data_IF_433374094956
#
_entry.id   IF_433374094956
#
_cell.length_a   1.000
_cell.length_b   1.000
_cell.length_c   1.000
_cell.angle_alpha   90.00
_cell.angle_beta   90.00
_cell.angle_gamma   90.00
#
_symmetry.space_group_name_H-M   'P 1'
#
loop_
_entity.id
_entity.type
_entity.pdbx_description
1 polymer ?
#
# COMPACT_ATOMS: atom_id res chain seq x y z
N UNK A 1 -11.45 -1.13 -1.65
CA UNK A 1 -12.57 -2.64 -1.11
C UNK A 1 -13.51 -1.81 0.02
N UNK A 2 -14.28 -1.96 0.33
CA UNK A 2 -15.52 -1.79 1.65
C UNK A 2 -15.20 -2.14 2.85
N UNK A 3 -14.82 -1.93 4.18
CA UNK A 3 -14.62 -2.07 5.43
C UNK A 3 -15.72 -3.52 5.25
N UNK A 4 -15.47 -4.40 6.31
CA UNK A 4 -16.42 -5.19 6.91
C UNK A 4 -17.14 -4.81 8.06
N UNK A 5 -18.19 -5.01 8.44
CA UNK A 5 -18.70 -4.97 9.25
C UNK A 5 -18.53 -5.12 10.70
N UNK A 6 -18.29 -4.31 11.83
CA UNK A 6 -18.26 -4.86 12.84
C UNK A 6 -19.67 -5.80 13.98
N UNK A 7 -19.58 -6.75 14.00
CA UNK A 7 -20.74 -6.99 14.91
C UNK A 7 -20.45 -7.40 16.47
N UNK A 8 -21.59 -6.64 17.64
CA UNK A 8 -21.20 -7.20 18.80
C UNK A 8 -20.87 -6.03 19.35
N UNK A 9 -20.24 -4.74 18.76
CA UNK A 9 -20.27 -3.65 19.63
C UNK A 9 -21.50 -2.81 20.43
N UNK A 10 -20.95 -3.10 21.90
CA UNK A 10 -22.03 -2.45 22.79
C UNK A 10 -21.54 -0.83 23.22
N UNK A 11 -22.55 0.10 22.92
CA UNK A 11 -22.22 1.33 23.16
C UNK A 11 -22.35 1.67 24.97
N UNK A 12 -22.78 0.43 25.38
CA UNK A 12 -22.49 0.61 27.37
C UNK A 12 -21.19 -0.23 27.71
N UNK A 13 -20.63 -0.58 26.70
CA UNK A 13 -19.90 -1.43 26.81
C UNK A 13 -18.09 -0.56 27.26
N UNK A 14 -17.25 -1.49 27.44
CA UNK A 14 -15.98 -0.42 27.66
C UNK A 14 -15.32 -0.07 26.15
N UNK A 15 -14.34 1.11 25.94
CA UNK A 15 -13.88 1.22 25.01
C UNK A 15 -12.90 0.20 24.70
N UNK A 16 -12.05 0.06 25.33
CA UNK A 16 -10.92 -1.13 25.12
C UNK A 16 -11.75 -2.23 24.47
N UNK A 17 -12.99 -2.85 25.19
CA UNK A 17 -13.38 -4.37 24.75
C UNK A 17 -14.04 -3.99 22.80
N UNK A 18 -14.93 -2.92 22.97
CA UNK A 18 -15.08 -2.30 21.47
C UNK A 18 -14.20 -1.98 20.54
N UNK A 19 -12.87 -1.44 21.00
CA UNK A 19 -11.37 -1.56 20.15
C UNK A 19 -10.71 -2.70 20.12
N UNK A 20 -10.45 -3.81 20.87
CA UNK A 20 -10.45 -5.01 20.51
C UNK A 20 -10.97 -5.97 19.28
N UNK A 21 -12.41 -5.77 19.56
CA UNK A 21 -13.88 -6.17 18.28
C UNK A 21 -13.00 -5.59 17.02
N UNK A 22 -13.20 -4.29 17.14
CA UNK A 22 -12.58 -3.10 15.77
C UNK A 22 -11.69 -3.98 15.05
N UNK A 23 -10.04 -3.96 16.16
CA UNK A 23 -8.61 -4.57 15.90
C UNK A 23 -9.27 -5.86 15.56
N UNK A 24 -9.63 -6.78 15.88
CA UNK A 24 -9.83 -8.13 15.28
C UNK A 24 -10.27 -8.17 14.09
N UNK A 25 -11.15 -7.47 13.94
CA UNK A 25 -12.15 -7.54 12.19
C UNK A 25 -11.15 -7.08 11.52
N UNK A 26 -10.61 -5.93 11.66
CA UNK A 26 -9.29 -5.20 10.59
C UNK A 26 -8.04 -6.25 10.50
N UNK A 27 -7.42 -6.68 11.72
CA UNK A 27 -6.73 -8.03 11.35
C UNK A 27 -6.88 -8.57 10.47
N UNK A 28 -8.41 -9.69 11.14
CA UNK A 28 -8.73 -10.64 10.09
C UNK A 28 -9.00 -9.93 8.41
N UNK A 29 -9.56 -8.85 7.74
CA UNK A 29 -9.73 -8.38 6.66
C UNK A 29 -7.90 -8.19 6.09
N UNK A 30 -7.21 -8.07 6.57
CA UNK A 30 -5.56 -7.32 6.39
C UNK A 30 -4.73 -9.10 6.00
N UNK A 31 -5.62 -10.04 7.09
CA UNK A 31 -4.89 -11.36 6.15
C UNK A 31 -5.93 -12.01 5.47
N UNK A 32 -7.25 -12.23 5.37
CA UNK A 32 -7.97 -12.68 4.24
C UNK A 32 -7.63 -12.19 2.91
N UNK A 33 -6.67 -10.79 3.10
CA UNK A 33 -6.39 -10.58 1.21
C UNK A 33 -5.26 -11.29 1.22
N UNK A 34 -4.18 -11.31 2.05
CA UNK A 34 -3.10 -11.79 1.63
C UNK A 34 -2.59 -12.62 0.55
N UNK A 35 -3.60 -14.03 0.97
CA UNK A 35 -3.33 -15.11 -0.44
C UNK A 35 -3.57 -14.62 -1.55
N UNK A 36 -4.41 -13.38 -2.09
CA UNK A 36 -4.78 -12.60 -3.50
C UNK A 36 -3.21 -11.61 -3.38
N UNK A 37 -3.14 -11.05 -2.94
CA UNK A 37 -2.03 -10.10 -2.44
C UNK A 37 -0.58 -10.51 -2.85
N UNK A 38 -0.32 -12.06 -2.86
CA UNK A 38 0.80 -12.80 -3.06
C UNK A 38 1.14 -12.91 -4.71
N UNK A 39 0.21 -12.54 -5.67
CA UNK A 39 0.34 -12.90 -6.68
C UNK A 39 0.37 -10.92 -7.37
N UNK A 40 1.67 -11.61 -7.83
CA UNK A 40 2.02 -9.89 -8.72
C UNK A 40 1.04 -9.81 -9.69
N UNK A 41 0.27 -10.45 -10.23
CA UNK A 41 -0.36 -10.47 -11.29
C UNK A 41 -2.13 -9.76 -10.95
N UNK A 42 -2.05 -9.08 -9.62
CA UNK A 42 -3.42 -8.74 -8.99
C UNK A 42 -2.91 -7.55 -8.12
N UNK A 43 -2.33 -6.62 -8.98
CA UNK A 43 -2.56 -5.18 -8.19
C UNK A 43 -2.97 -4.48 -7.31
N UNK A 44 -4.91 -4.87 -7.92
CA UNK A 44 -6.08 -4.35 -6.91
C UNK A 44 -5.56 -5.03 -5.77
N UNK A 45 -5.44 -6.40 -5.65
CA UNK A 45 -5.36 -6.82 -4.81
C UNK A 45 -4.31 -6.66 -3.22
N UNK A 46 -3.31 -5.87 -3.78
CA UNK A 46 -1.99 -5.32 -3.10
C UNK A 46 -2.38 -3.99 -2.57
N UNK A 47 -3.20 -3.24 -3.26
CA UNK A 47 -4.02 -2.09 -3.18
C UNK A 47 -4.74 -2.14 -1.91
N UNK A 48 -5.81 -3.24 -2.39
CA UNK A 48 -6.93 -3.30 -1.18
C UNK A 48 -6.12 -3.82 0.17
N UNK A 49 -5.29 -4.74 0.25
CA UNK A 49 -3.97 -5.00 1.29
C UNK A 49 -4.00 -3.88 2.16
N UNK A 50 -3.42 -2.82 1.28
CA UNK A 50 -2.95 -1.53 1.63
C UNK A 50 -3.93 -0.70 2.68
N UNK A 51 -4.78 -0.42 2.23
CA UNK A 51 -6.06 0.22 2.65
C UNK A 51 -6.57 -0.97 4.00
N UNK A 52 -6.19 -2.24 4.06
CA UNK A 52 -6.76 -2.94 5.43
C UNK A 52 -5.62 -2.71 6.41
N UNK A 53 -4.38 -2.50 5.67
CA UNK A 53 -2.93 -2.32 6.19
C UNK A 53 -3.59 -1.10 7.20
N UNK A 54 -3.72 -0.12 6.39
CA UNK A 54 -3.60 1.31 6.69
C UNK A 54 -4.87 1.83 7.85
N UNK A 55 -6.03 0.87 7.68
CA UNK A 55 -7.24 0.86 8.69
C UNK A 55 -6.97 -0.13 9.72
N UNK A 56 -6.43 -0.96 10.22
CA UNK A 56 -5.74 -1.53 11.24
C UNK A 56 -4.67 -0.72 12.07
N UNK A 57 -3.98 -0.34 11.37
CA UNK A 57 -3.30 0.96 11.45
C UNK A 57 -3.81 2.17 12.52
N UNK A 58 -4.53 2.64 11.69
CA UNK A 58 -5.54 3.70 12.61
C UNK A 58 -6.42 3.39 13.64
N UNK A 59 -6.72 1.97 13.93
CA UNK A 59 -7.94 1.69 14.63
C UNK A 59 -6.58 1.01 15.99
N UNK A 60 -5.46 0.86 15.77
CA UNK A 60 -4.61 0.72 16.97
C UNK A 60 -3.96 2.24 17.75
N UNK A 61 -3.15 2.80 16.83
CA UNK A 61 -3.12 4.23 16.79
C UNK A 61 -4.38 4.65 17.79
N UNK A 62 -5.09 5.09 17.89
CA UNK A 62 -6.40 6.17 18.36
C UNK A 62 -6.58 4.92 19.63
N UNK A 63 -6.96 3.11 19.36
CA UNK A 63 -6.92 3.03 21.02
C UNK A 63 -5.72 2.34 21.45
N UNK A 64 -4.74 2.81 21.12
CA UNK A 64 -3.48 2.73 21.86
C UNK A 64 -3.50 2.81 23.34
N UNK A 65 -4.27 3.89 24.10
CA UNK A 65 -4.21 4.19 25.05
C UNK A 65 -4.91 3.49 25.93
N UNK A 66 -5.80 2.81 25.54
CA UNK A 66 -6.94 1.73 25.83
C UNK A 66 -6.44 0.55 25.45
N UNK A 67 -5.50 -0.30 24.58
CA UNK A 67 -5.08 -1.71 24.59
C UNK A 67 -3.57 -1.64 24.75
N UNK A 68 -2.94 -0.53 25.49
CA UNK A 68 -1.65 -1.04 26.01
C UNK A 68 -0.57 -0.94 24.70
N UNK A 69 0.78 -1.53 25.07
CA UNK A 69 1.98 -1.65 24.37
C UNK A 69 1.78 -2.55 23.06
N UNK A 70 1.21 -3.55 23.43
CA UNK A 70 1.13 -4.31 22.24
C UNK A 70 0.33 -3.33 21.06
N UNK A 71 -0.64 -2.28 21.35
CA UNK A 71 -0.74 -1.75 19.92
C UNK A 71 0.07 -1.56 19.53
N UNK A 72 1.04 -0.76 20.35
CA UNK A 72 2.16 -0.10 19.96
C UNK A 72 3.02 -0.80 18.66
N UNK A 73 3.20 -2.38 19.13
CA UNK A 73 3.72 -3.21 18.37
C UNK A 73 2.66 -3.84 16.70
N UNK A 74 1.80 -3.57 17.03
CA UNK A 74 0.83 -3.79 16.36
C UNK A 74 0.65 -2.43 15.04
N UNK A 75 0.48 -1.06 15.71
CA UNK A 75 0.94 -0.29 14.70
C UNK A 75 2.10 0.01 13.78
N UNK A 76 3.42 -0.70 14.31
CA UNK A 76 4.39 -0.65 13.90
C UNK A 76 4.84 -1.41 12.49
N UNK A 77 4.14 -2.67 13.03
CA UNK A 77 3.44 -3.66 12.23
C UNK A 77 2.65 -2.88 10.97
N UNK A 78 1.59 -2.56 10.71
CA UNK A 78 0.84 -2.16 9.60
C UNK A 78 1.52 -1.47 9.49
N UNK A 79 2.27 -0.21 10.08
CA UNK A 79 2.77 1.18 9.54
C UNK A 79 3.92 0.42 8.16
N UNK A 80 4.74 -0.49 9.06
CA UNK A 80 5.54 -0.93 7.88
C UNK A 80 4.98 -1.51 6.17
N UNK A 81 4.72 -2.51 6.71
CA UNK A 81 3.46 -2.99 5.85
C UNK A 81 2.52 -1.91 4.59
N UNK A 82 1.77 -1.54 5.20
CA UNK A 82 1.35 -0.06 4.79
C UNK A 82 2.31 1.17 3.42
N UNK A 83 3.60 1.32 3.96
CA UNK A 83 4.36 1.90 3.49
C UNK A 83 4.66 0.96 2.26
N UNK A 84 5.48 -0.01 2.48
CA UNK A 84 5.70 -1.25 1.90
C UNK A 84 4.77 -1.65 0.37
N UNK A 85 3.65 -1.57 1.08
CA UNK A 85 2.43 -1.87 -0.22
C UNK A 85 2.11 -0.57 -0.80
N UNK A 86 2.60 0.77 0.01
CA UNK A 86 2.73 1.91 -0.74
C UNK A 86 3.63 2.06 -2.07
N UNK A 87 4.60 2.06 -1.66
CA UNK A 87 5.63 2.21 -2.61
C UNK A 87 5.35 1.09 -4.12
N UNK A 88 4.81 -0.31 -3.48
CA UNK A 88 4.53 -0.78 -4.75
C UNK A 88 3.33 -0.62 -5.97
N UNK A 89 2.11 0.34 -5.09
CA UNK A 89 1.31 0.77 -5.25
C UNK A 89 1.80 1.95 -6.37
N UNK A 90 2.19 3.06 -6.02
CA UNK A 90 3.00 4.00 -6.62
C UNK A 90 3.30 3.30 -7.67
N UNK A 91 4.44 2.36 -8.07
CA UNK A 91 4.62 2.07 -9.59
C UNK A 91 3.55 1.30 -10.24
N UNK A 92 2.87 0.79 -9.59
CA UNK A 92 1.50 0.18 -10.63
C UNK A 92 0.34 1.36 -11.10
N UNK A 93 0.82 2.42 -9.99
CA UNK A 93 -0.29 3.37 -10.78
C UNK A 93 0.61 4.08 -11.78
N UNK A 94 2.20 4.51 -11.84
CA UNK A 94 2.87 5.47 -12.23
C UNK A 94 3.25 4.96 -13.95
N UNK A 95 3.08 3.35 -13.87
CA UNK A 95 4.27 3.01 -14.79
C UNK A 95 3.07 2.99 -16.32
N UNK A 96 1.48 2.60 -15.66
CA UNK A 96 0.59 2.91 -17.19
C UNK A 96 0.93 4.01 -17.83
N UNK A 97 0.74 5.68 -16.61
CA UNK A 97 0.96 6.69 -17.01
C UNK A 97 2.64 7.21 -18.05
N UNK A 98 3.24 6.80 -17.21
CA UNK A 98 4.73 6.79 -18.10
C UNK A 98 4.40 6.31 -19.21
N UNK A 99 3.81 5.33 -19.69
CA UNK A 99 3.61 4.33 -21.19
C UNK A 99 3.01 5.28 -21.90
N UNK A 100 2.40 5.80 -21.31
CA UNK A 100 0.97 6.79 -21.81
C UNK A 100 1.57 7.78 -22.84
N UNK A 101 2.16 8.36 -21.73
CA UNK A 101 2.68 9.55 -22.00
C UNK A 101 3.82 9.42 -23.03
N UNK A 102 4.73 8.29 -23.14
CA UNK A 102 5.59 8.13 -24.13
C UNK A 102 4.72 7.73 -25.93
N UNK A 103 3.74 7.16 -25.56
CA UNK A 103 3.24 6.84 -26.75
C UNK A 103 2.20 7.85 -27.44
N UNK A 104 2.04 9.02 -26.50
CA UNK A 104 1.33 9.54 -27.09
C UNK A 104 2.11 10.99 -27.72
N UNK A 105 3.48 10.59 -27.11
CA UNK A 105 4.26 11.31 -27.97
C UNK A 105 5.14 11.06 -28.87
N UNK A 106 4.76 9.76 -29.19
CA UNK A 106 5.47 9.03 -29.96
C UNK A 106 4.17 9.55 -31.34
N UNK A 107 3.21 9.71 -31.06
CA UNK A 107 1.65 9.72 -31.91
C UNK A 107 1.71 11.17 -32.13
N UNK A 108 2.38 11.76 -31.66
CA UNK A 108 2.60 13.59 -31.84
C UNK A 108 4.28 13.58 -33.16
N UNK A 109 4.58 13.15 -32.76
CA UNK A 109 5.72 12.94 -33.84
C UNK A 109 6.00 12.30 -35.16
N UNK A 110 4.88 11.15 -35.09
CA UNK A 110 4.78 10.19 -35.84
C UNK A 110 3.58 11.25 -37.16
N UNK A 111 2.44 11.89 -36.36
CA UNK A 111 1.55 12.90 -36.98
C UNK A 111 2.63 13.88 -37.90
N UNK A 112 3.34 15.31 -37.31
CA UNK A 112 4.72 15.67 -37.66
C UNK A 112 5.08 15.22 -38.93
N UNK A 113 6.04 13.62 -38.78
CA UNK A 113 6.90 13.16 -39.81
C UNK A 113 5.73 13.10 -41.32
N UNK A 114 4.55 12.76 -41.08
CA UNK A 114 3.55 12.84 -41.90
C UNK A 114 3.30 13.95 -42.65
N UNK A 115 3.40 14.72 -41.99
CA UNK A 115 2.89 16.07 -41.92
C UNK A 115 4.20 16.80 -43.17
N UNK A 116 5.47 16.70 -42.67
CA UNK A 116 6.67 16.71 -43.19
C UNK A 116 7.05 16.23 -44.81
N UNK A 117 6.49 15.18 -44.67
CA UNK A 117 6.76 13.96 -45.56
C UNK A 117 5.63 14.23 -47.25
N UNK A 118 4.13 15.57 -47.00
CA UNK A 118 3.42 16.35 -47.52
C UNK A 118 2.46 15.55 -48.11
N UNK A 119 1.57 15.77 -48.86
CA UNK A 119 0.15 15.19 -49.38
C UNK A 119 0.67 14.37 -50.62
N UNK A 120 1.82 14.16 -51.26
CA UNK A 120 1.87 13.85 -52.35
C UNK A 120 3.06 12.09 -52.07
N UNK A 121 3.70 12.36 -50.86
CA UNK A 121 4.83 11.38 -50.08
C UNK A 121 3.72 9.95 -50.31
N UNK A 122 4.82 9.20 -51.45
CA UNK A 122 4.49 7.85 -51.01
C UNK A 122 4.54 6.62 -50.04
N UNK A 123 5.54 7.43 -49.76
CA UNK A 123 6.75 6.25 -47.97
C UNK A 123 6.87 7.89 -46.86
N UNK A 124 7.55 7.41 -45.82
CA UNK A 124 7.77 8.05 -45.01
C UNK A 124 9.49 7.69 -45.16
N UNK A 125 10.70 9.18 -46.00
CA UNK A 125 11.73 8.73 -45.39
C UNK A 125 12.04 8.81 -44.21
N UNK A 126 13.22 7.63 -43.91
CA UNK A 126 14.00 7.33 -42.27
C UNK A 126 14.50 8.39 -41.71
N UNK A 127 14.92 9.15 -42.44
CA UNK A 127 15.63 10.33 -41.62
C UNK A 127 14.87 11.37 -41.48
N UNK A 128 13.32 11.39 -41.26
CA UNK A 128 12.69 12.02 -40.85
C UNK A 128 12.53 12.30 -39.13
N UNK A 129 12.70 10.36 -38.73
CA UNK A 129 12.25 9.93 -37.51
C UNK A 129 13.66 10.71 -36.77
N UNK A 130 15.17 10.34 -36.98
CA UNK A 130 16.21 10.90 -36.34
C UNK A 130 15.95 12.46 -36.19
N UNK A 131 15.28 13.24 -36.76
CA UNK A 131 15.07 14.29 -36.60
C UNK A 131 13.81 15.11 -35.77
N UNK A 132 13.35 13.68 -35.22
CA UNK A 132 12.03 13.66 -34.54
C UNK A 132 11.84 14.72 -33.11
N UNK A 133 11.08 15.62 -32.75
CA UNK A 133 11.23 16.60 -31.43
C UNK A 133 11.56 16.10 -30.34
N UNK A 134 10.88 14.70 -29.77
CA UNK A 134 10.66 14.28 -28.72
C UNK A 134 11.47 12.92 -28.22
N UNK A 135 12.90 12.68 -29.40
CA UNK A 135 13.73 11.38 -29.00
C UNK A 135 14.50 11.25 -28.00
N UNK A 136 14.88 12.76 -27.35
CA UNK A 136 15.31 12.29 -25.75
C UNK A 136 14.00 12.20 -24.54
N UNK A 137 13.00 12.69 -24.95
CA UNK A 137 11.83 12.63 -24.09
C UNK A 137 11.69 11.29 -24.20
N UNK A 138 11.85 10.46 -25.50
CA UNK A 138 11.64 8.92 -25.75
C UNK A 138 12.27 8.20 -24.26
N UNK A 139 14.07 8.33 -24.74
CA UNK A 139 14.71 7.67 -23.57
C UNK A 139 14.64 7.99 -22.59
N UNK A 140 14.16 9.46 -21.83
CA UNK A 140 13.87 9.56 -20.74
C UNK A 140 12.82 8.71 -20.10
N UNK A 141 11.49 8.60 -20.85
CA UNK A 141 10.39 7.90 -20.34
C UNK A 141 10.77 6.23 -20.39
N UNK A 142 11.19 5.84 -21.13
CA UNK A 142 11.56 4.38 -21.42
C UNK A 142 12.79 3.87 -20.17
N UNK A 143 13.29 4.96 -19.45
CA UNK A 143 14.53 4.35 -18.77
C UNK A 143 13.49 4.77 -17.38
N UNK A 144 12.65 5.52 -17.23
CA UNK A 144 12.17 5.47 -16.21
C UNK A 144 10.60 4.77 -16.34
N UNK A 145 10.19 3.87 -17.34
CA UNK A 145 9.24 2.87 -17.06
C UNK A 145 9.79 1.53 -16.50
N UNK A 146 11.51 1.59 -17.73
CA UNK A 146 12.17 0.33 -17.08
C UNK A 146 12.32 0.39 -15.51
N UNK A 147 12.46 1.20 -14.87
CA UNK A 147 13.29 1.41 -13.45
C UNK A 147 11.97 1.23 -12.66
N UNK A 148 10.94 1.81 -13.28
CA UNK A 148 9.00 1.37 -11.94
C UNK A 148 9.56 -0.15 -12.63
N UNK A 149 9.18 -0.39 -13.44
CA UNK A 149 9.48 -2.27 -13.22
C UNK A 149 9.94 -2.83 -12.58
N UNK A 150 11.31 -2.82 -12.78
CA UNK A 150 12.18 -3.56 -11.92
C UNK A 150 12.06 -3.04 -10.34
N UNK A 151 12.05 -1.58 -10.11
CA UNK A 151 11.63 -1.16 -8.50
C UNK A 151 10.63 -1.97 -7.92
N UNK A 152 9.55 -2.12 -8.66
CA UNK A 152 7.84 -2.97 -8.18
C UNK A 152 8.39 -4.41 -8.33
N UNK A 153 9.05 -4.93 -9.17
CA UNK A 153 9.65 -6.51 -8.73
C UNK A 153 10.42 -6.46 -7.15
N UNK A 154 11.00 -5.65 -7.12
CA UNK A 154 12.20 -5.44 -6.01
C UNK A 154 11.37 -5.22 -4.35
N UNK A 155 10.28 -4.73 -4.86
CA UNK A 155 9.75 -4.37 -3.74
C UNK A 155 8.50 -5.50 -3.45
N UNK A 156 7.81 -6.10 -4.48
CA UNK A 156 7.08 -7.20 -4.87
C UNK A 156 7.87 -8.65 -3.66
N UNK A 157 8.74 -8.75 -3.98
CA UNK A 157 9.78 -9.96 -3.86
C UNK A 157 9.96 -9.64 -1.79
N UNK A 158 10.54 -7.78 -1.62
CA UNK A 158 10.52 -7.27 -0.25
C UNK A 158 9.06 -8.10 0.40
N UNK A 159 8.45 -7.81 -0.03
CA UNK A 159 6.63 -7.91 0.45
C UNK A 159 6.32 -9.45 0.71
N UNK A 160 6.53 -10.08 0.33
CA UNK A 160 6.70 -11.51 -0.07
C UNK A 160 7.19 -12.28 1.39
N UNK A 161 8.67 -11.58 1.10
CA UNK A 161 9.45 -12.21 2.22
C UNK A 161 8.90 -11.39 3.80
N UNK A 162 8.97 -10.17 3.65
CA UNK A 162 8.30 -9.77 5.00
C UNK A 162 6.65 -10.28 5.44
N UNK A 163 5.63 -10.76 4.33
CA UNK A 163 4.94 -11.42 5.04
C UNK A 163 5.26 -12.42 5.72
N UNK A 164 5.63 -13.35 4.59
CA UNK A 164 6.24 -14.51 5.20
C UNK A 164 7.03 -14.35 6.82
N UNK A 165 7.48 -13.91 7.20
CA UNK A 165 8.56 -13.85 8.57
C UNK A 165 7.13 -13.30 9.19
N UNK A 166 6.32 -12.83 9.51
CA UNK A 166 4.48 -12.26 9.80
C UNK A 166 3.99 -13.28 10.08
N UNK A 167 3.80 -14.40 9.27
CA UNK A 167 3.21 -15.58 9.02
C UNK A 167 3.97 -16.63 9.93
N UNK A 168 5.39 -17.10 9.94
CA UNK A 168 5.92 -17.95 11.02
C UNK A 168 6.23 -17.34 12.29
N UNK A 169 5.67 -16.27 12.85
CA UNK A 169 5.25 -15.75 14.02
C UNK A 169 4.25 -15.40 14.38
N UNK A 170 3.62 -15.86 13.64
CA UNK A 170 1.91 -16.11 13.79
C UNK A 170 1.46 -14.21 14.11
N UNK A 171 2.19 -13.52 13.89
CA UNK A 171 1.53 -11.87 14.23
C UNK A 171 0.11 -12.17 14.55
N UNK A 172 -0.66 -12.20 13.66
CA UNK A 172 -1.91 -12.12 14.16
C UNK A 172 -2.59 -12.88 15.27
N UNK A 173 -1.88 -14.11 15.79
CA UNK A 173 -2.15 -14.39 17.25
C UNK A 173 -1.78 -13.63 18.51
N UNK A 174 -0.37 -13.13 18.21
CA UNK A 174 0.31 -12.58 18.98
C UNK A 174 -0.05 -11.06 19.15
N UNK A 175 -0.61 -10.29 17.92
CA UNK A 175 -1.10 -9.05 17.81
C UNK A 175 -2.86 -9.42 19.34
N UNK A 176 -3.07 -10.22 19.07
CA UNK A 176 -4.89 -10.13 19.46
C UNK A 176 -4.55 -10.78 20.89
N UNK A 177 -3.32 -11.57 21.31
CA UNK A 177 -2.84 -11.81 22.70
C UNK A 177 -2.53 -10.67 23.33
N UNK A 178 -1.65 -9.99 22.69
CA UNK A 178 -0.70 -8.66 23.21
C UNK A 178 -2.06 -7.41 23.76
N UNK A 179 -2.85 -7.43 22.74
CA UNK A 179 -3.78 -6.18 23.26
C UNK A 179 -5.26 -6.57 24.56
N UNK A 180 -5.06 -8.07 24.67
CA UNK A 180 -6.12 -8.80 25.10
C UNK A 180 -5.89 -8.96 26.58
N UNK A 181 -4.53 -8.18 26.73
CA UNK A 181 -4.12 -8.44 28.41
C UNK A 181 -4.61 -6.83 29.19
N UNK A 182 -5.01 -7.35 30.35
CA UNK A 182 -5.20 -6.03 31.06
C UNK A 182 -4.12 -5.19 31.46
N UNK A 183 -3.76 -4.07 31.19
CA UNK A 183 -2.94 -3.46 31.96
C UNK A 183 -2.97 -3.69 33.82
N UNK A 184 -1.66 -3.85 33.84
CA UNK A 184 -1.61 -3.74 35.16
C UNK A 184 -1.93 -2.26 35.75
N UNK A 185 -3.36 -2.37 37.04
CA UNK A 185 -3.50 -1.63 37.40
C UNK A 185 -2.35 -0.23 37.96
N UNK A 186 -2.63 0.55 37.00
CA UNK A 186 -1.91 1.94 37.32
C UNK A 186 -2.33 2.28 38.95
N UNK A 187 -1.66 1.63 40.07
CA UNK A 187 -2.43 2.47 41.43
C UNK A 187 -2.10 4.19 41.20
N UNK A 188 -3.44 4.65 41.32
CA UNK A 188 -3.60 5.95 41.18
C UNK A 188 -2.73 6.37 42.87
N UNK A 189 -1.81 7.24 42.63
CA UNK A 189 -1.11 8.11 43.67
C UNK A 189 -2.10 8.46 45.10
N UNK A 190 -2.27 7.42 46.05
CA UNK A 190 -2.94 7.80 46.92
C UNK A 190 -2.73 9.41 47.46
N UNK A 191 -3.82 10.11 47.29
CA UNK A 191 -3.91 11.25 48.05
C UNK A 191 -3.20 11.86 49.25
N UNK A 192 -2.01 12.09 49.18
CA UNK A 192 -1.95 13.07 51.02
C UNK A 192 -2.85 13.14 51.89
N UNK A 193 -3.41 12.35 52.84
CA UNK A 193 -3.81 13.44 54.13
C UNK A 193 -3.53 14.51 54.70
N UNK A 194 -4.38 15.64 54.21
CA UNK A 194 -4.15 16.80 54.78
C UNK A 194 -3.97 17.30 56.13
N UNK A 195 -2.76 18.72 56.72
CA UNK A 195 -2.73 18.20 57.80
C UNK A 195 -3.00 18.67 59.46
#
# INVERSE_FOLDING_TARGET
MKARRVKGLDPDGSFADNARRIAAVRLGELCDLAPKALDPAKPKKLHDMRIAAKRLRYVLEISRPALGPGAGEGVRTAKALQELLGDIHDCDEMLPRVRRQGNDLHAADAEDMVRRAGPKARDIEPELASTAAHLDRYRGLEALALHLSARREVLFNRFTREWARLEARDFAAALLASISEPEPATTAPTAPAGP
#
